data_IF_972488007530
#
_entry.id   IF_972488007530
#
_cell.length_a   1.000
_cell.length_b   1.000
_cell.length_c   1.000
_cell.angle_alpha   90.00
_cell.angle_beta   90.00
_cell.angle_gamma   90.00
#
_symmetry.space_group_name_H-M   'P 1'
#
loop_
_entity.id
_entity.type
_entity.pdbx_description
1 polymer ?
#
# COMPACT_ATOMS: atom_id res chain seq x y z
N UNK A 1 4.66 -0.27 11.03
CA UNK A 1 5.58 0.21 9.90
C UNK A 1 4.86 -0.32 8.57
N UNK A 2 4.96 0.41 7.58
CA UNK A 2 3.87 0.32 6.33
C UNK A 2 4.56 -0.31 5.52
N UNK A 3 4.52 -1.59 5.13
CA UNK A 3 5.19 -2.23 4.03
C UNK A 3 4.15 -1.92 2.23
N UNK A 4 4.95 -2.62 1.52
CA UNK A 4 4.66 -2.31 -0.03
C UNK A 4 3.35 -3.07 0.09
N UNK A 5 2.82 -3.69 0.55
CA UNK A 5 2.20 -4.83 0.49
C UNK A 5 0.78 -4.18 0.89
N UNK A 6 0.84 -3.30 2.24
CA UNK A 6 -0.50 -2.35 3.10
C UNK A 6 -0.51 -1.34 2.00
N UNK A 7 0.27 -0.57 1.38
CA UNK A 7 0.06 0.49 0.33
C UNK A 7 -0.88 -0.20 -0.50
N UNK A 8 -0.51 -0.94 -1.40
CA UNK A 8 -0.83 -2.09 -2.56
C UNK A 8 -2.54 -2.59 -2.31
N UNK A 9 -3.00 -2.88 -0.80
CA UNK A 9 -3.74 -2.81 -0.57
C UNK A 9 -4.54 -2.01 -0.07
N UNK A 10 -4.40 -0.75 0.07
CA UNK A 10 -5.13 0.39 0.39
C UNK A 10 -5.61 0.82 -0.92
N UNK A 11 -4.61 0.93 -1.83
CA UNK A 11 -5.08 1.34 -3.07
C UNK A 11 -5.92 0.34 -4.00
N UNK A 12 -5.86 -0.98 -3.96
CA UNK A 12 -6.56 -1.97 -4.14
C UNK A 12 -8.39 -1.41 -3.92
N UNK A 13 -8.27 -1.13 -2.19
CA UNK A 13 -9.77 -1.30 -1.61
C UNK A 13 -10.15 0.36 -1.95
N UNK A 14 -9.45 1.36 -2.30
CA UNK A 14 -9.55 2.66 -2.58
C UNK A 14 -9.64 2.95 -3.96
N UNK A 15 -9.57 2.25 -5.24
CA UNK A 15 -9.45 2.27 -6.29
C UNK A 15 -10.09 3.55 -7.02
N UNK A 16 -10.99 3.82 -6.60
CA UNK A 16 -11.66 5.24 -7.22
C UNK A 16 -11.31 6.61 -6.83
N UNK A 17 -10.14 6.65 -6.01
CA UNK A 17 -8.97 7.53 -5.79
C UNK A 17 -8.16 7.41 -5.99
N UNK A 18 -7.48 8.76 -6.36
CA UNK A 18 -6.29 9.42 -7.10
C UNK A 18 -5.20 8.97 -5.83
N UNK A 19 -4.15 8.74 -6.16
CA UNK A 19 -2.91 8.28 -5.31
C UNK A 19 -1.28 9.19 -6.24
N UNK A 20 -0.98 9.91 -4.98
CA UNK A 20 0.32 10.37 -5.54
C UNK A 20 1.45 10.40 -4.63
N UNK A 21 2.42 10.00 -4.50
CA UNK A 21 3.84 10.01 -4.28
C UNK A 21 5.04 10.49 -4.87
N UNK A 22 5.79 10.93 -3.58
CA UNK A 22 7.21 11.58 -3.97
C UNK A 22 8.20 10.85 -3.56
N UNK A 23 9.02 10.85 -4.48
CA UNK A 23 10.58 9.60 -4.21
C UNK A 23 11.14 11.06 -3.66
N UNK A 24 12.49 10.06 -2.93
CA UNK A 24 13.69 10.90 -3.08
C UNK A 24 14.67 10.81 -4.07
N UNK A 25 15.24 12.12 -4.20
CA UNK A 25 15.86 12.88 -5.15
C UNK A 25 17.52 11.39 -5.19
N UNK A 26 17.73 11.69 -6.24
CA UNK A 26 19.35 10.75 -6.40
C UNK A 26 20.38 11.24 -5.45
N UNK A 27 20.57 12.63 -5.29
CA UNK A 27 21.50 13.28 -4.12
C UNK A 27 20.79 12.27 -2.84
N UNK A 28 19.70 12.09 -2.45
CA UNK A 28 19.66 11.36 -1.01
C UNK A 28 19.83 9.96 -0.74
N UNK A 29 19.57 9.27 -2.58
CA UNK A 29 19.98 7.90 -2.27
C UNK A 29 21.78 7.74 -2.34
N UNK A 30 22.10 8.80 -2.98
CA UNK A 30 23.52 8.60 -2.69
C UNK A 30 24.14 9.09 -1.05
N UNK A 31 23.07 9.57 -0.11
CA UNK A 31 23.66 9.66 1.18
C UNK A 31 24.38 11.51 0.85
N UNK A 32 23.78 12.25 0.13
CA UNK A 32 24.36 13.34 -0.17
C UNK A 32 23.12 14.39 0.70
N UNK A 33 22.23 13.93 1.00
CA UNK A 33 20.79 14.47 1.90
C UNK A 33 20.17 13.68 2.27
N UNK A 34 19.58 14.02 3.28
CA UNK A 34 18.48 12.84 4.13
C UNK A 34 17.09 13.03 3.75
N UNK A 35 16.51 13.99 3.06
CA UNK A 35 15.39 14.23 3.06
C UNK A 35 14.73 15.36 1.53
N UNK A 36 15.43 15.30 0.70
CA UNK A 36 15.74 15.68 -1.14
C UNK A 36 14.78 15.09 -1.60
N UNK A 37 13.43 15.62 -2.30
CA UNK A 37 13.21 14.65 -3.60
C UNK A 37 13.11 15.27 -4.59
N UNK A 38 12.70 14.27 -5.83
CA UNK A 38 12.60 14.58 -7.07
C UNK A 38 11.95 15.63 -7.34
N UNK A 39 12.27 16.10 -8.39
CA UNK A 39 11.63 17.37 -8.83
C UNK A 39 10.04 16.72 -9.05
N UNK A 40 9.80 15.98 -9.84
CA UNK A 40 8.01 15.49 -10.26
C UNK A 40 7.37 14.73 -8.84
N UNK A 41 6.26 14.53 -8.97
CA UNK A 41 5.64 13.48 -7.96
C UNK A 41 5.12 12.65 -9.34
N UNK A 42 4.73 11.26 -8.76
CA UNK A 42 4.33 10.06 -9.04
C UNK A 42 3.08 10.38 -8.79
N UNK A 43 2.05 9.71 -10.03
CA UNK A 43 0.70 9.31 -9.36
C UNK A 43 0.02 8.48 -10.44
N UNK A 44 -1.22 7.95 -9.48
CA UNK A 44 -2.35 6.64 -10.23
C UNK A 44 -3.30 7.35 -10.04
N UNK A 45 -3.97 7.24 -11.31
CA UNK A 45 -5.09 7.60 -11.98
C UNK A 45 -6.27 7.12 -10.95
N UNK A 46 -7.36 7.68 -10.60
CA UNK A 46 -8.58 6.68 -10.43
C UNK A 46 -8.69 5.40 -11.36
N UNK A 47 -9.19 4.27 -10.53
CA UNK A 47 -9.06 2.74 -11.38
C UNK A 47 -7.91 2.46 -12.32
N UNK A 48 -6.97 3.05 -12.12
CA UNK A 48 -5.62 2.72 -12.46
C UNK A 48 -4.36 1.84 -11.88
N UNK A 49 -3.83 0.82 -12.58
CA UNK A 49 -2.40 0.29 -11.28
C UNK A 49 -1.29 0.63 -12.31
N UNK A 50 -1.74 1.86 -12.85
CA UNK A 50 -0.33 2.48 -13.32
C UNK A 50 -0.01 3.88 -12.72
N UNK A 51 1.14 3.76 -12.66
CA UNK A 51 1.96 4.72 -12.06
C UNK A 51 2.70 6.21 -13.25
N UNK A 52 2.48 6.98 -13.22
CA UNK A 52 2.60 7.94 -13.86
C UNK A 52 3.31 8.97 -13.46
N UNK A 53 4.53 10.06 -14.17
CA UNK A 53 5.20 11.37 -13.29
C UNK A 53 3.93 12.44 -13.81
N UNK A 54 3.92 13.41 -13.13
CA UNK A 54 3.26 14.48 -13.41
C UNK A 54 4.31 15.05 -14.29
N UNK A 55 3.79 16.20 -15.43
CA UNK A 55 4.86 16.71 -16.32
C UNK A 55 5.70 15.55 -17.25
N UNK A 56 5.76 14.32 -17.26
CA UNK A 56 5.99 13.42 -17.92
C UNK A 56 4.97 12.09 -18.38
N UNK A 57 3.83 12.38 -18.10
CA UNK A 57 2.91 11.34 -18.61
C UNK A 57 3.41 9.92 -19.68
N UNK A 58 4.10 10.19 -20.47
CA UNK A 58 4.74 9.22 -21.01
C UNK A 58 5.46 8.42 -20.49
N UNK A 59 5.69 8.49 -19.54
CA UNK A 59 6.83 7.41 -18.12
C UNK A 59 5.77 6.65 -17.09
N UNK A 60 5.27 5.55 -17.64
CA UNK A 60 4.07 5.01 -17.26
C UNK A 60 5.07 3.52 -16.85
N UNK A 61 4.88 2.96 -15.33
CA UNK A 61 5.31 1.44 -14.60
C UNK A 61 3.81 0.99 -14.16
N UNK A 62 3.77 -0.31 -14.18
CA UNK A 62 3.29 -0.77 -13.59
C UNK A 62 3.15 -0.66 -11.21
N UNK A 63 2.04 -0.30 -10.81
CA UNK A 63 2.64 0.01 -9.74
C UNK A 63 3.37 -0.97 -8.92
N UNK A 64 2.67 -2.32 -9.13
CA UNK A 64 3.15 -3.97 -8.44
C UNK A 64 4.68 -4.02 -8.95
N UNK A 65 4.86 -3.40 -10.01
CA UNK A 65 6.12 -3.27 -10.20
C UNK A 65 7.27 -2.20 -9.56
N UNK A 66 6.67 -1.13 -9.47
CA UNK A 66 7.43 -0.21 -8.91
C UNK A 66 7.38 -0.33 -7.85
N UNK A 67 6.44 -1.05 -6.56
CA UNK A 67 6.75 -1.13 -5.08
C UNK A 67 7.24 -2.30 -4.99
N UNK A 68 7.76 -3.21 -5.94
CA UNK A 68 8.09 -4.70 -5.81
C UNK A 68 9.87 -4.40 -5.44
N UNK A 69 10.31 -3.41 -6.04
CA UNK A 69 11.84 -3.09 -7.23
C UNK A 69 11.68 -1.72 -5.65
N UNK A 70 11.17 -0.78 -5.77
CA UNK A 70 11.97 0.56 -5.29
C UNK A 70 10.37 1.18 -4.39
N UNK A 71 9.75 0.38 -3.14
CA UNK A 71 8.91 1.16 -2.49
C UNK A 71 9.88 1.73 -1.48
N UNK A 72 11.50 1.29 -1.13
CA UNK A 72 12.42 2.04 -0.18
C UNK A 72 12.74 3.82 -0.61
N UNK A 73 12.04 3.69 -1.84
CA UNK A 73 12.76 5.36 -1.82
C UNK A 73 11.89 6.68 -2.67
N UNK A 74 10.16 5.63 -1.98
CA UNK A 74 9.56 6.65 -1.77
C UNK A 74 8.98 7.25 -0.11
N UNK A 75 8.84 8.20 -0.22
CA UNK A 75 9.15 9.49 0.52
C UNK A 75 7.34 9.42 1.26
N UNK A 76 6.28 9.71 0.78
CA UNK A 76 5.18 10.26 1.19
C UNK A 76 4.47 9.40 0.31
N UNK A 77 3.30 9.15 0.75
CA UNK A 77 2.30 8.60 -0.09
C UNK A 77 0.77 10.12 -0.09
N UNK A 78 0.34 10.47 -0.90
CA UNK A 78 -1.50 11.34 -0.86
C UNK A 78 -2.28 10.27 -1.38
N UNK A 79 -3.47 10.52 -0.84
CA UNK A 79 -4.91 10.40 -1.29
C UNK A 79 -5.70 10.91 -1.31
N UNK A 80 -6.13 11.42 -2.68
CA UNK A 80 -6.84 12.28 -3.02
C UNK A 80 -6.46 13.68 -2.43
N UNK A 81 -5.27 14.34 -2.26
CA UNK A 81 -4.52 15.47 -1.79
C UNK A 81 -4.17 14.77 -0.41
N UNK A 82 -4.76 14.07 0.31
CA UNK A 82 -4.05 13.99 2.08
C UNK A 82 -3.36 13.59 2.28
N UNK A 83 -2.05 13.06 2.79
CA UNK A 83 -1.21 12.76 3.29
C UNK A 83 -1.48 11.48 4.05
N UNK A 84 -1.73 10.20 3.55
CA UNK A 84 -1.87 9.17 4.31
C UNK A 84 -0.63 8.23 5.01
N UNK A 85 0.46 8.44 4.71
CA UNK A 85 1.88 7.58 5.24
C UNK A 85 3.27 8.53 4.79
N UNK A 86 4.36 8.59 5.23
CA UNK A 86 5.21 9.26 4.98
C UNK A 86 6.90 8.80 5.79
N UNK A 87 7.28 8.53 5.01
CA UNK A 87 9.11 8.66 5.91
C UNK A 87 9.66 9.85 6.43
N UNK A 88 10.07 9.84 7.42
CA UNK A 88 10.54 11.33 8.08
C UNK A 88 11.98 11.45 7.31
N UNK A 89 12.94 10.46 6.65
CA UNK A 89 13.90 10.74 5.83
C UNK A 89 14.55 9.37 5.31
N UNK A 90 15.25 9.48 4.18
CA UNK A 90 16.04 8.48 3.59
C UNK A 90 16.46 7.07 4.39
N UNK A 91 16.22 6.07 4.03
CA UNK A 91 16.46 4.83 4.99
C UNK A 91 15.55 4.69 6.27
N UNK A 92 14.65 5.94 6.61
CA UNK A 92 13.72 5.31 8.07
C UNK A 92 12.43 4.88 7.59
N UNK A 93 11.63 3.83 8.32
CA UNK A 93 10.67 3.22 8.20
C UNK A 93 9.62 4.23 7.64
N UNK A 94 8.57 3.94 6.26
CA UNK A 94 7.24 4.36 6.16
C UNK A 94 6.46 4.01 7.60
N UNK A 95 5.89 4.96 7.99
CA UNK A 95 4.60 5.46 9.13
C UNK A 95 3.73 5.93 8.37
N UNK A 96 2.10 5.31 8.91
CA UNK A 96 1.12 5.70 8.81
C UNK A 96 1.16 7.01 9.62
N UNK A 97 0.54 8.10 8.53
CA UNK A 97 -0.38 9.66 9.23
C UNK A 97 -1.72 8.91 9.92
N UNK A 98 -2.85 8.23 8.79
CA UNK A 98 -3.87 7.86 9.36
C UNK A 98 -3.69 6.44 9.13
N UNK A 99 -3.89 6.05 10.47
CA UNK A 99 -3.22 4.83 11.26
C UNK A 99 -4.58 3.80 10.33
N UNK A 100 -5.59 4.26 10.59
CA UNK A 100 -7.16 3.77 10.57
C UNK A 100 -7.53 2.73 9.06
N UNK A 101 -6.81 4.06 8.23
CA UNK A 101 -6.79 3.45 7.13
C UNK A 101 -5.82 2.21 6.25
N UNK A 102 -4.71 2.06 7.23
CA UNK A 102 -4.25 0.74 7.30
C UNK A 102 -4.50 -0.54 7.78
N UNK A 103 -5.02 -0.55 8.70
CA UNK A 103 -6.03 -1.31 9.63
C UNK A 103 -6.53 -2.44 8.86
N UNK A 104 -6.21 -3.78 9.00
CA UNK A 104 -6.69 -4.73 8.44
C UNK A 104 -7.60 -5.39 9.14
N UNK A 105 -8.72 -6.01 8.50
CA UNK A 105 -9.41 -7.02 9.07
C UNK A 105 -9.03 -8.31 9.46
N UNK A 106 -9.63 -8.87 10.32
CA UNK A 106 -8.68 -10.19 10.52
C UNK A 106 -9.19 -11.59 9.74
N UNK A 107 -10.13 -11.32 8.90
CA UNK A 107 -10.43 -12.11 7.76
C UNK A 107 -9.44 -11.63 6.46
N UNK A 108 -9.32 -10.76 5.83
CA UNK A 108 -8.30 -9.84 5.02
C UNK A 108 -7.10 -10.62 5.27
N UNK A 109 -6.55 -10.66 6.36
CA UNK A 109 -5.33 -11.15 6.87
C UNK A 109 -5.12 -12.38 6.50
N UNK A 110 -6.10 -12.83 6.64
CA UNK A 110 -6.07 -14.37 6.90
C UNK A 110 -5.89 -14.92 5.28
N UNK A 111 -7.25 -14.53 4.38
CA UNK A 111 -6.85 -14.55 3.11
C UNK A 111 -5.64 -14.28 2.44
N UNK A 112 -4.96 -13.28 2.80
CA UNK A 112 -3.64 -12.85 2.27
C UNK A 112 -2.55 -13.62 2.88
N UNK A 113 -2.73 -13.65 4.01
CA UNK A 113 -1.45 -15.30 4.30
C UNK A 113 -1.84 -16.30 3.62
N UNK A 114 -2.91 -16.85 3.21
CA UNK A 114 -3.51 -18.10 2.49
C UNK A 114 -2.56 -17.71 1.16
N UNK A 115 -3.16 -16.58 0.36
CA UNK A 115 -2.22 -16.43 -0.99
C UNK A 115 -1.46 -16.51 -0.91
N UNK A 116 -0.26 -16.08 0.24
CA UNK A 116 0.85 -15.46 0.08
C UNK A 116 1.82 -17.44 0.34
N UNK A 117 1.17 -18.17 1.68
CA UNK A 117 1.25 -19.41 1.52
C UNK A 117 1.22 -20.59 0.19
N UNK A 118 0.77 -20.43 -0.75
CA UNK A 118 0.25 -20.96 -1.78
C UNK A 118 1.20 -20.80 -2.99
N UNK A 119 1.86 -19.19 -2.69
CA UNK A 119 2.49 -18.73 -3.75
C UNK A 119 4.12 -19.15 -3.58
N UNK A 120 4.27 -19.55 -1.86
CA UNK A 120 5.51 -20.32 -1.59
C UNK A 120 5.57 -21.66 -1.14
N UNK A 121 4.31 -22.24 -1.40
CA UNK A 121 4.33 -23.61 -1.68
C UNK A 121 4.77 -24.46 -0.24
N UNK A 122 4.55 -23.75 0.86
CA UNK A 122 4.57 -24.42 2.24
C UNK A 122 3.20 -24.71 2.67
N UNK A 123 2.97 -25.93 2.96
CA UNK A 123 1.56 -26.69 3.51
C UNK A 123 1.25 -25.40 4.82
N UNK A 124 -0.01 -25.02 4.75
CA UNK A 124 -0.37 -23.86 5.69
C UNK A 124 -0.83 -24.67 7.01
N UNK A 125 -0.69 -24.38 7.94
CA UNK A 125 -1.25 -24.75 9.51
C UNK A 125 -1.97 -23.94 9.89
N UNK A 126 -3.06 -24.53 9.67
CA UNK A 126 -4.44 -22.89 9.93
C UNK A 126 -4.23 -23.60 11.44
N UNK A 127 -4.27 -22.27 12.01
CA UNK A 127 -4.15 -22.47 13.69
C UNK A 127 -6.17 -22.12 13.92
N UNK A 128 -6.13 -23.29 15.41
CA UNK A 128 -7.25 -22.87 15.74
C UNK A 128 -8.09 -21.81 15.63
N UNK A 129 -9.49 -21.59 15.00
CA UNK A 129 -9.90 -20.15 14.92
C UNK A 129 -9.86 -20.19 16.44
N UNK A 130 -9.68 -18.89 16.88
CA UNK A 130 -10.13 -18.04 18.53
C UNK A 130 -11.46 -17.69 18.09
N UNK A 131 -12.03 -17.03 19.14
CA UNK A 131 -13.40 -16.78 19.10
C UNK A 131 -13.23 -15.35 18.37
N UNK A 132 -12.20 -14.70 19.22
CA UNK A 132 -12.30 -13.04 18.80
C UNK A 132 -12.01 -13.39 16.59
N UNK A 133 -10.91 -14.41 16.41
CA UNK A 133 -11.37 -14.41 14.96
C UNK A 133 -12.52 -14.60 14.16
N UNK A 134 -13.30 -15.50 14.77
CA UNK A 134 -14.83 -15.58 14.31
C UNK A 134 -15.68 -14.58 14.12
N UNK A 135 -15.27 -13.90 15.40
CA UNK A 135 -15.97 -12.57 15.61
C UNK A 135 -15.76 -11.14 14.37
N UNK A 136 -14.27 -11.35 14.39
CA UNK A 136 -13.89 -10.17 13.80
C UNK A 136 -14.59 -10.57 12.03
N UNK A 137 -14.66 -12.08 11.74
CA UNK A 137 -14.31 -13.01 10.55
C UNK A 137 -16.17 -12.58 10.00
N UNK A 138 -17.14 -12.57 11.01
CA UNK A 138 -18.70 -12.13 11.50
C UNK A 138 -18.91 -10.77 10.77
N UNK A 139 -18.48 -10.13 11.17
CA UNK A 139 -18.43 -8.61 10.85
C UNK A 139 -18.26 -8.34 9.61
N UNK A 140 -17.09 -9.10 9.50
CA UNK A 140 -16.20 -8.09 7.97
C UNK A 140 -17.35 -8.92 6.84
N UNK A 141 -18.15 -10.11 6.91
CA UNK A 141 -19.02 -10.90 5.91
C UNK A 141 -20.24 -9.88 5.85
N UNK A 142 -20.76 -9.96 7.60
CA UNK A 142 -21.96 -8.87 7.62
C UNK A 142 -21.85 -7.55 6.54
N UNK A 143 -20.43 -6.90 6.60
CA UNK A 143 -20.50 -5.61 6.13
C UNK A 143 -20.35 -6.20 4.54
N UNK A 144 -19.43 -7.36 3.99
CA UNK A 144 -19.76 -7.34 2.36
C UNK A 144 -21.14 -7.25 1.59
N UNK A 145 -21.58 -8.13 2.84
CA UNK A 145 -22.79 -8.79 2.15
C UNK A 145 -24.58 -7.23 2.29
N UNK A 146 -24.25 -6.06 3.43
CA UNK A 146 -24.72 -4.49 3.36
C UNK A 146 -24.39 -4.18 2.08
N UNK A 147 -22.87 -4.36 2.06
CA UNK A 147 -22.77 -3.63 0.49
C UNK A 147 -23.13 -4.19 -0.73
N UNK A 148 -23.42 -4.98 -0.83
CA UNK A 148 -24.29 -5.46 -2.07
C UNK A 148 -23.59 -5.59 -3.44
N UNK A 149 -22.13 -7.17 -3.24
CA UNK A 149 -21.48 -7.42 -4.26
C UNK A 149 -22.06 -8.80 -4.49
N UNK A 150 -23.37 -9.13 -5.16
CA UNK A 150 -23.86 -9.96 -5.76
C UNK A 150 -24.65 -9.90 -7.20
#
# INVERSE_FOLDING_TARGET
MIKSIDVLRVMAEHRASEFEFRIYSPRTEQGLSDTELSELPAYVEKNSTLAKLRGNEKSVIPVTTFFEADFQTIASFKMDGELICERKAYGQPMIAVNQALFEQGTYSEMLESQFKGIRTGREIFVPEMSEATASGMMKEFMKWKENGEA
#
